data_IF_234893801198
#
_entry.id   IF_234893801198
#
_cell.length_a   1.000
_cell.length_b   1.000
_cell.length_c   1.000
_cell.angle_alpha   90.00
_cell.angle_beta   90.00
_cell.angle_gamma   90.00
#
_symmetry.space_group_name_H-M   'P 1'
#
loop_
_entity.id
_entity.type
_entity.pdbx_description
1 polymer ?
#
# COMPACT_ATOMS: atom_id res chain seq x y z
N UNK A 1 -65.66 5.03 -29.03
CA UNK A 1 -63.84 5.66 -28.30
C UNK A 1 -63.33 5.33 -27.30
N UNK A 2 -62.31 4.27 -26.75
CA UNK A 2 -61.63 4.07 -26.13
C UNK A 2 -60.86 5.05 -25.37
N UNK A 3 -61.09 6.15 -24.23
CA UNK A 3 -60.38 6.97 -23.77
C UNK A 3 -59.47 6.00 -22.43
N UNK A 4 -58.49 6.03 -22.77
CA UNK A 4 -57.86 5.15 -21.89
C UNK A 4 -56.97 6.35 -21.11
N UNK A 5 -56.91 6.81 -19.37
CA UNK A 5 -56.66 7.49 -18.82
C UNK A 5 -55.11 7.21 -17.68
N UNK A 6 -53.91 7.48 -18.20
CA UNK A 6 -52.78 7.09 -17.67
C UNK A 6 -52.68 8.07 -17.02
N UNK A 7 -52.07 7.52 -15.60
CA UNK A 7 -51.62 7.91 -14.87
C UNK A 7 -49.66 8.06 -14.74
N UNK A 8 -49.26 9.41 -14.91
CA UNK A 8 -47.59 9.61 -15.36
C UNK A 8 -46.98 9.69 -14.43
N UNK A 9 -45.79 9.21 -14.62
CA UNK A 9 -44.34 9.24 -13.26
C UNK A 9 -44.43 11.25 -13.01
N UNK A 10 -44.36 11.12 -11.67
CA UNK A 10 -44.00 12.77 -11.09
C UNK A 10 -43.52 12.43 -10.03
N UNK A 11 -42.25 11.58 -9.41
CA UNK A 11 -41.55 11.90 -9.21
C UNK A 11 -40.31 10.40 -9.24
N UNK A 12 -39.16 10.16 -8.94
CA UNK A 12 -38.42 9.26 -8.84
C UNK A 12 -37.54 9.47 -7.79
N UNK A 13 -37.35 8.72 -6.54
CA UNK A 13 -36.23 8.82 -5.52
C UNK A 13 -35.36 7.65 -5.56
N UNK A 14 -34.24 7.56 -4.82
CA UNK A 14 -33.46 6.05 -4.51
C UNK A 14 -33.64 5.48 -3.01
N UNK A 15 -33.33 4.27 -2.78
CA UNK A 15 -32.93 3.74 -1.98
C UNK A 15 -31.83 4.60 -1.07
N UNK A 16 -30.58 4.94 -1.50
CA UNK A 16 -29.87 5.84 -0.94
C UNK A 16 -29.04 7.04 -2.17
N UNK A 17 -28.48 7.52 -1.36
CA UNK A 17 -27.97 9.19 -2.92
C UNK A 17 -26.27 8.93 -2.32
N UNK A 18 -26.12 8.15 -1.85
CA UNK A 18 -24.28 7.95 -1.40
C UNK A 18 -24.55 6.66 -0.94
N UNK A 19 -23.42 5.68 -1.16
CA UNK A 19 -22.53 4.06 -1.01
C UNK A 19 -21.06 4.27 -1.06
N UNK A 20 -21.04 3.91 -0.07
CA UNK A 20 -19.16 3.27 0.07
C UNK A 20 -19.05 1.67 -0.62
N UNK A 21 -18.48 0.95 -1.25
CA UNK A 21 -18.31 0.07 -1.88
C UNK A 21 -16.66 -0.51 -2.12
N UNK A 22 -16.71 -1.87 -1.24
CA UNK A 22 -15.09 -2.32 -1.77
C UNK A 22 -14.77 -2.37 -2.84
N UNK A 23 -13.78 -2.95 -3.80
CA UNK A 23 -13.52 -3.60 -4.82
C UNK A 23 -13.78 -4.81 -4.86
N UNK A 24 -15.16 -5.22 -6.01
CA UNK A 24 -15.55 -6.86 -5.83
C UNK A 24 -17.32 -7.00 -5.03
N UNK A 25 -17.43 -5.65 -4.57
CA UNK A 25 -18.53 -6.07 -3.51
C UNK A 25 -19.77 -5.56 -5.02
N UNK A 26 -21.13 -5.70 -4.58
CA UNK A 26 -22.30 -5.57 -5.21
C UNK A 26 -23.10 -4.79 -3.84
N UNK A 27 -24.01 -3.94 -4.94
CA UNK A 27 -25.04 -3.29 -4.31
C UNK A 27 -25.86 -2.60 -5.21
N UNK A 28 -27.29 -2.83 -4.76
CA UNK A 28 -28.53 -2.45 -5.51
C UNK A 28 -29.68 -1.27 -5.12
N UNK A 29 -29.21 -0.61 -6.51
CA UNK A 29 -30.09 0.83 -6.56
C UNK A 29 -31.61 0.80 -6.90
N UNK A 30 -32.05 0.82 -5.93
CA UNK A 30 -33.59 0.37 -5.93
C UNK A 30 -34.60 1.67 -6.11
N UNK A 31 -35.04 1.86 -7.08
CA UNK A 31 -35.46 3.12 -7.50
C UNK A 31 -37.03 3.36 -6.81
N UNK A 32 -37.70 3.91 -6.16
CA UNK A 32 -39.15 4.67 -6.09
C UNK A 32 -39.80 5.47 -6.84
N UNK A 33 -40.63 5.16 -7.69
CA UNK A 33 -41.27 5.93 -8.56
C UNK A 33 -42.96 6.64 -8.03
N UNK A 34 -42.91 7.77 -8.28
CA UNK A 34 -44.11 8.34 -7.84
C UNK A 34 -45.16 8.87 -9.00
N UNK A 35 -46.78 8.91 -8.76
CA UNK A 35 -47.44 7.92 -7.95
C UNK A 35 -47.00 6.32 -8.43
N UNK A 36 -47.15 5.87 -6.69
CA UNK A 36 -47.31 4.63 -7.02
C UNK A 36 -48.14 3.51 -8.02
N UNK A 37 -49.29 4.62 -8.10
CA UNK A 37 -50.22 3.78 -9.52
C UNK A 37 -49.39 4.68 -11.19
N UNK A 38 -48.62 4.80 -10.80
CA UNK A 38 -47.84 4.82 -12.25
C UNK A 38 -48.03 3.49 -13.14
N UNK A 39 -48.46 3.63 -14.28
CA UNK A 39 -48.47 2.77 -14.97
C UNK A 39 -46.90 2.36 -16.07
N UNK A 40 -46.18 3.46 -16.28
CA UNK A 40 -44.86 3.06 -16.87
C UNK A 40 -43.72 3.48 -16.12
N UNK A 41 -43.50 2.55 -14.87
CA UNK A 41 -42.20 2.58 -13.91
C UNK A 41 -40.72 2.01 -14.82
N UNK A 42 -40.90 1.87 -15.87
CA UNK A 42 -39.34 1.55 -16.81
C UNK A 42 -38.15 2.70 -16.33
N UNK A 43 -37.10 2.12 -15.65
CA UNK A 43 -35.78 3.47 -15.61
C UNK A 43 -34.50 2.79 -16.94
N UNK A 44 -33.63 3.75 -16.80
CA UNK A 44 -32.48 3.26 -17.26
C UNK A 44 -31.48 3.61 -15.85
N UNK A 45 -30.25 2.92 -16.37
CA UNK A 45 -29.16 3.07 -15.43
C UNK A 45 -27.94 3.32 -16.12
N UNK A 46 -27.55 4.32 -15.85
CA UNK A 46 -26.54 5.08 -16.16
C UNK A 46 -25.04 5.16 -15.09
N UNK A 47 -23.77 4.62 -15.23
CA UNK A 47 -22.82 4.90 -14.66
C UNK A 47 -22.10 6.19 -15.39
N UNK A 48 -21.17 7.35 -14.91
CA UNK A 48 -20.65 8.44 -15.26
C UNK A 48 -19.60 7.68 -15.46
N UNK A 49 -18.61 6.53 -14.89
CA UNK A 49 -17.56 5.66 -15.00
C UNK A 49 -17.44 4.58 -14.84
N UNK A 50 -17.81 3.66 -15.91
CA UNK A 50 -17.45 2.22 -16.10
C UNK A 50 -16.25 1.52 -15.69
N UNK A 51 -15.23 2.14 -15.61
CA UNK A 51 -14.02 1.97 -15.08
C UNK A 51 -13.78 1.66 -13.77
N UNK A 52 -14.80 2.47 -12.89
CA UNK A 52 -14.52 2.34 -11.74
C UNK A 52 -15.82 1.62 -10.65
N UNK A 53 -17.40 1.68 -11.13
CA UNK A 53 -17.86 0.78 -11.15
C UNK A 53 -19.30 1.06 -12.41
N UNK A 54 -20.08 -0.47 -12.66
CA UNK A 54 -20.72 -0.27 -13.65
C UNK A 54 -22.04 -0.68 -12.43
N UNK A 55 -23.24 -0.79 -13.82
CA UNK A 55 -24.69 -1.06 -13.41
C UNK A 55 -25.44 -1.80 -14.44
N UNK A 56 -25.63 -2.61 -14.11
CA UNK A 56 -26.42 -3.63 -14.69
C UNK A 56 -28.21 -2.83 -14.79
N UNK A 57 -28.82 -3.82 -16.00
CA UNK A 57 -30.53 -3.19 -16.03
C UNK A 57 -31.20 -3.65 -15.29
N UNK A 58 -30.63 -3.99 -13.96
CA UNK A 58 -31.38 -4.65 -12.56
C UNK A 58 -31.03 -3.24 -11.60
N UNK A 59 -30.39 -2.45 -11.50
CA UNK A 59 -29.61 -1.66 -10.65
C UNK A 59 -28.53 -2.06 -9.75
N UNK A 60 -28.21 -3.61 -10.22
CA UNK A 60 -27.11 -3.57 -9.57
C UNK A 60 -25.70 -3.46 -9.73
N UNK A 61 -25.55 -2.34 -8.91
CA UNK A 61 -23.67 -1.88 -9.08
C UNK A 61 -23.02 -2.68 -8.96
N UNK A 62 -21.94 -2.82 -9.68
CA UNK A 62 -20.40 -3.75 -9.12
C UNK A 62 -19.48 -3.13 -9.61
N UNK A 63 -18.51 -2.98 -7.90
CA UNK A 63 -17.62 -1.85 -7.42
C UNK A 63 -15.84 -2.47 -8.26
N UNK A 64 -15.24 -2.03 -9.58
CA UNK A 64 -14.35 -2.51 -9.79
C UNK A 64 -13.21 -2.40 -9.63
N UNK A 65 -12.85 -0.98 -9.26
CA UNK A 65 -11.68 -0.08 -8.99
C UNK A 65 -11.68 1.00 -8.05
N UNK A 66 -10.99 1.19 -6.81
CA UNK A 66 -10.93 2.38 -6.29
C UNK A 66 -11.00 3.51 -7.26
N UNK A 67 -12.23 4.50 -6.93
CA UNK A 67 -12.19 5.75 -7.32
C UNK A 67 -13.95 5.98 -7.02
N UNK A 68 -14.53 7.48 -7.28
CA UNK A 68 -15.63 7.83 -7.38
C UNK A 68 -16.60 7.94 -8.44
N UNK A 69 -17.50 7.26 -8.59
CA UNK A 69 -18.27 7.82 -9.64
C UNK A 69 -20.09 7.96 -9.12
N UNK A 70 -20.66 8.24 -10.37
CA UNK A 70 -22.32 9.14 -10.11
C UNK A 70 -22.85 7.49 -10.76
N UNK A 71 -24.24 6.81 -10.37
CA UNK A 71 -24.94 6.46 -11.08
C UNK A 71 -26.01 6.63 -10.46
N UNK A 72 -26.76 7.21 -12.16
CA UNK A 72 -28.10 8.13 -12.97
C UNK A 72 -29.07 6.79 -12.88
N UNK A 73 -30.14 6.96 -12.10
CA UNK A 73 -31.48 6.37 -13.06
C UNK A 73 -32.56 7.24 -13.60
N UNK A 74 -32.91 6.97 -14.61
CA UNK A 74 -34.02 7.80 -15.41
C UNK A 74 -34.80 6.93 -15.93
N UNK A 75 -35.98 7.63 -15.50
CA UNK A 75 -37.34 7.30 -15.90
C UNK A 75 -37.68 7.26 -17.48
N UNK A 76 -38.44 6.00 -17.74
CA UNK A 76 -38.62 6.06 -19.57
C UNK A 76 -39.49 7.26 -19.94
N UNK A 77 -40.81 7.36 -18.95
CA UNK A 77 -41.65 8.30 -18.99
C UNK A 77 -40.74 9.31 -18.45
N UNK A 78 -41.51 10.89 -18.92
CA UNK A 78 -41.05 11.93 -18.42
C UNK A 78 -39.28 12.64 -17.98
N UNK A 79 -38.61 11.22 -18.58
CA UNK A 79 -37.28 11.53 -18.20
C UNK A 79 -36.70 12.36 -17.17
N UNK A 80 -36.99 11.94 -15.91
CA UNK A 80 -37.09 12.39 -14.45
C UNK A 80 -35.75 11.32 -13.89
N UNK A 81 -35.00 12.03 -13.35
CA UNK A 81 -33.41 11.48 -12.66
C UNK A 81 -33.49 11.60 -11.40
N UNK A 82 -32.95 10.68 -10.74
CA UNK A 82 -32.25 10.46 -9.60
C UNK A 82 -30.76 9.96 -9.13
N UNK A 83 -29.79 10.41 -8.93
CA UNK A 83 -28.42 10.03 -8.82
C UNK A 83 -28.12 9.79 -7.23
N UNK A 84 -27.00 8.18 -7.52
CA UNK A 84 -26.25 8.13 -6.04
C UNK A 84 -24.51 7.89 -6.58
N UNK A 85 -23.91 8.76 -5.74
CA UNK A 85 -22.66 8.93 -5.42
C UNK A 85 -22.19 7.37 -5.31
N UNK A 86 -21.06 6.58 -6.08
CA UNK A 86 -20.63 5.68 -5.59
C UNK A 86 -19.12 5.81 -5.12
N UNK A 87 -18.82 5.54 -3.81
CA UNK A 87 -17.49 5.63 -3.54
C UNK A 87 -16.86 3.91 -3.46
N UNK A 88 -15.53 3.75 -4.29
CA UNK A 88 -15.53 2.36 -4.55
C UNK A 88 -14.19 2.17 -3.69
N UNK A 89 -13.70 1.68 -2.44
CA UNK A 89 -12.54 1.65 -1.87
C UNK A 89 -12.16 0.37 -2.50
N UNK A 90 -10.61 0.53 -2.16
CA UNK A 90 -9.39 -0.37 -2.13
C UNK A 90 -7.85 -0.89 -1.85
N UNK A 91 -7.94 -1.65 -1.37
CA UNK A 91 -6.71 -2.08 -0.80
C UNK A 91 -5.49 -2.51 -1.25
N UNK A 92 -4.74 -2.11 -0.66
CA UNK A 92 -3.15 -1.55 -0.81
C UNK A 92 -3.01 -3.48 -1.10
N UNK A 93 -2.57 -3.86 -2.80
CA UNK A 93 -1.88 -5.45 -2.91
C UNK A 93 -0.69 -5.79 -2.87
N UNK A 94 0.51 -4.72 -2.73
CA UNK A 94 1.66 -4.68 -2.95
C UNK A 94 2.53 -3.98 -2.45
N UNK A 95 3.57 -3.90 -1.60
CA UNK A 95 4.73 -2.77 -1.47
C UNK A 95 5.69 -3.57 -1.71
N UNK A 96 6.68 -2.48 -2.08
CA UNK A 96 8.11 -2.84 -2.66
C UNK A 96 9.06 -1.66 -1.72
N UNK A 97 10.07 -2.66 -1.30
CA UNK A 97 10.80 -1.83 -1.02
C UNK A 97 12.46 -1.58 -2.16
N UNK A 98 12.85 -0.22 -1.68
CA UNK A 98 13.97 0.16 -1.96
C UNK A 98 15.21 -1.03 -2.48
N UNK A 99 15.17 -1.79 -1.83
CA UNK A 99 16.67 -2.34 -1.25
C UNK A 99 16.11 -4.28 -0.17
N UNK A 100 16.33 -5.02 -0.14
CA UNK A 100 15.71 -5.93 0.79
C UNK A 100 16.87 -6.90 1.46
N UNK A 101 18.29 -6.35 1.10
CA UNK A 101 19.10 -6.01 1.90
C UNK A 101 19.76 -5.18 1.85
N UNK A 102 20.92 -4.46 2.82
CA UNK A 102 21.36 -3.95 3.47
C UNK A 102 22.40 -3.74 4.58
N UNK A 103 23.75 -3.41 4.20
CA UNK A 103 24.44 -3.75 4.86
C UNK A 103 25.00 -1.78 5.55
N UNK A 104 25.04 -1.74 6.93
CA UNK A 104 25.39 -0.59 7.16
C UNK A 104 26.88 -0.47 8.48
N UNK A 105 27.59 0.02 9.06
CA UNK A 105 28.42 0.78 9.15
C UNK A 105 27.51 1.19 10.71
N UNK A 106 27.79 0.83 12.15
CA UNK A 106 27.90 1.33 13.06
C UNK A 106 27.81 2.67 13.46
N UNK A 107 26.76 3.53 13.89
CA UNK A 107 26.52 4.87 13.86
C UNK A 107 26.30 5.51 12.62
N UNK A 108 26.06 4.78 11.49
CA UNK A 108 25.88 5.40 10.00
C UNK A 108 23.98 5.37 10.30
N UNK A 109 23.39 6.44 9.12
CA UNK A 109 22.13 6.64 8.97
C UNK A 109 21.84 6.10 7.66
N UNK A 110 20.85 5.90 7.16
CA UNK A 110 20.54 5.31 6.03
C UNK A 110 18.51 6.11 5.51
N UNK A 111 18.25 5.28 4.52
CA UNK A 111 16.99 5.57 3.98
C UNK A 111 16.20 4.41 3.51
N UNK A 112 15.41 3.96 3.85
CA UNK A 112 14.27 2.80 3.11
C UNK A 112 13.41 3.27 2.20
N UNK A 113 13.15 3.38 0.75
CA UNK A 113 11.99 3.79 0.54
C UNK A 113 10.76 2.86 0.07
N UNK A 114 9.25 2.66 0.63
CA UNK A 114 8.57 1.75 -0.03
C UNK A 114 7.79 2.54 -1.18
N UNK A 115 7.47 1.88 -1.95
CA UNK A 115 6.46 2.04 -3.05
C UNK A 115 5.18 1.13 -2.78
N UNK A 116 4.10 1.52 -2.69
CA UNK A 116 2.50 0.88 -2.57
C UNK A 116 2.62 1.04 -4.24
N UNK A 117 2.02 -0.36 -4.96
CA UNK A 117 1.47 -0.78 -6.27
C UNK A 117 0.24 -0.56 -6.41
N UNK A 118 -0.51 -0.63 -5.74
CA UNK A 118 -1.97 0.24 -6.15
C UNK A 118 -2.07 1.56 -5.79
N UNK A 119 -1.93 1.92 -7.22
CA UNK A 119 -2.13 3.28 -7.62
C UNK A 119 -3.89 3.69 -6.79
N UNK A 120 -4.52 3.32 -7.19
CA UNK A 120 -5.97 3.61 -6.58
C UNK A 120 -6.19 2.84 -5.52
N UNK A 121 -5.25 2.82 -4.48
CA UNK A 121 -5.06 2.22 -3.40
C UNK A 121 -6.18 3.55 -2.10
N UNK A 122 -6.94 3.28 -1.56
CA UNK A 122 -7.89 4.48 -0.81
C UNK A 122 -6.68 4.99 0.10
N UNK A 123 -6.05 4.05 1.30
CA UNK A 123 -5.02 4.87 2.32
C UNK A 123 -3.55 4.18 1.61
N UNK A 124 -2.44 4.80 1.14
CA UNK A 124 -1.26 4.37 0.95
C UNK A 124 -0.08 4.44 2.16
N UNK A 125 -0.60 4.73 2.95
CA UNK A 125 -0.05 5.10 4.33
C UNK A 125 0.63 3.85 4.50
N UNK A 126 2.10 4.13 4.98
CA UNK A 126 2.99 2.77 5.52
C UNK A 126 3.31 3.05 7.05
N UNK A 127 3.53 2.03 7.74
CA UNK A 127 3.78 2.14 9.23
C UNK A 127 4.97 1.02 8.57
N UNK A 128 6.46 1.84 9.62
CA UNK A 128 7.74 1.17 9.57
C UNK A 128 7.74 0.49 10.71
N UNK A 129 8.43 -0.73 11.06
CA UNK A 129 8.69 -0.94 12.09
C UNK A 129 10.09 -1.61 12.08
N UNK A 130 10.90 -2.12 13.25
CA UNK A 130 12.07 -2.88 13.67
C UNK A 130 11.84 -3.71 14.16
N UNK A 131 12.24 -5.18 14.27
CA UNK A 131 12.41 -6.20 14.63
C UNK A 131 13.11 -6.44 16.30
N UNK A 132 14.24 -5.04 15.90
CA UNK A 132 15.48 -4.85 17.02
C UNK A 132 15.65 -3.42 16.64
N UNK A 133 15.20 -2.42 17.36
CA UNK A 133 15.66 -1.09 17.58
C UNK A 133 16.82 -1.17 18.11
N UNK A 134 17.45 -1.56 19.27
CA UNK A 134 18.51 -1.58 19.29
C UNK A 134 19.65 -2.12 18.40
N UNK A 135 19.60 -2.53 17.32
CA UNK A 135 20.72 -2.77 16.73
C UNK A 135 20.70 -2.28 15.13
N UNK A 136 18.95 -1.47 14.71
CA UNK A 136 18.17 -0.72 14.11
C UNK A 136 17.45 -0.54 13.93
N UNK A 137 17.15 1.24 14.25
CA UNK A 137 15.64 1.63 14.34
C UNK A 137 15.57 2.23 12.86
N UNK A 138 14.11 2.26 12.80
CA UNK A 138 12.96 3.29 11.57
C UNK A 138 12.33 4.36 12.26
N UNK A 139 12.51 5.24 11.71
CA UNK A 139 11.59 6.44 11.61
C UNK A 139 10.56 6.30 10.81
N UNK A 140 8.98 7.04 11.05
CA UNK A 140 7.68 7.56 9.80
C UNK A 140 7.83 7.19 8.71
N UNK A 141 9.30 8.15 8.47
CA UNK A 141 9.75 8.67 7.09
C UNK A 141 10.35 7.43 5.94
N UNK A 142 11.10 6.03 7.18
CA UNK A 142 11.75 4.96 6.46
C UNK A 142 13.09 5.77 6.75
N UNK A 143 13.80 6.75 8.00
CA UNK A 143 14.93 6.87 8.14
C UNK A 143 15.21 5.87 9.06
N UNK A 144 16.76 5.24 8.72
CA UNK A 144 17.39 4.12 9.33
C UNK A 144 18.23 4.57 10.13
N UNK A 145 18.69 4.18 11.59
CA UNK A 145 19.86 4.31 12.45
C UNK A 145 20.68 2.79 12.94
N UNK A 146 21.50 2.85 12.38
CA UNK A 146 22.07 1.69 13.16
C UNK A 146 22.77 2.26 14.31
N UNK A 147 22.40 1.20 15.02
CA UNK A 147 22.99 1.46 16.58
C UNK A 147 23.77 1.03 17.49
N UNK A 148 23.98 -0.68 17.01
CA UNK A 148 24.79 -1.32 17.09
C UNK A 148 24.79 -3.02 16.40
N UNK A 149 26.32 -3.36 16.38
CA UNK A 149 26.54 -4.32 15.38
C UNK A 149 25.27 -5.72 15.79
N UNK A 150 25.00 -5.87 14.46
CA UNK A 150 23.74 -7.69 14.60
C UNK A 150 23.16 -7.21 12.79
N UNK A 151 21.97 -7.85 13.07
CA UNK A 151 21.09 -8.09 12.58
C UNK A 151 19.38 -7.75 12.67
N UNK A 152 19.06 -6.60 11.96
CA UNK A 152 17.51 -6.02 12.25
C UNK A 152 16.81 -6.41 10.98
N UNK A 153 15.42 -6.75 10.92
CA UNK A 153 14.20 -6.94 10.03
C UNK A 153 13.43 -5.52 9.89
N UNK A 154 13.55 -4.98 8.99
CA UNK A 154 12.68 -3.70 8.84
C UNK A 154 11.56 -4.00 7.77
N UNK A 155 10.64 -3.42 8.97
CA UNK A 155 9.19 -3.82 7.90
C UNK A 155 8.55 -2.91 7.37
N UNK A 156 7.92 -2.65 6.18
CA UNK A 156 6.83 -1.35 5.88
C UNK A 156 5.70 -2.32 5.74
N UNK A 157 4.56 -1.64 6.48
CA UNK A 157 3.11 -2.46 6.77
C UNK A 157 2.39 -1.50 5.95
N UNK A 158 1.28 -1.80 5.02
CA UNK A 158 0.36 -1.24 4.64
C UNK A 158 -1.38 -0.71 5.76
N UNK A 159 -1.06 0.52 6.22
CA UNK A 159 -1.93 0.81 7.34
C UNK A 159 -3.13 0.74 6.94
N UNK A 160 -3.42 0.67 5.89
CA UNK A 160 -5.28 0.18 5.25
C UNK A 160 -6.17 -0.89 6.13
N UNK A 161 -5.40 -1.65 6.52
CA UNK A 161 -5.99 -3.40 6.86
C UNK A 161 -5.38 -4.07 6.27
N UNK A 162 -5.15 -3.82 4.75
CA UNK A 162 -4.76 -4.91 3.97
C UNK A 162 -3.88 -6.36 4.88
N UNK A 163 -2.98 -5.79 5.53
CA UNK A 163 -2.13 -6.53 5.78
C UNK A 163 -0.87 -6.83 5.03
N UNK A 164 -0.31 -6.04 3.81
CA UNK A 164 0.27 -6.31 3.27
C UNK A 164 1.55 -6.02 3.65
N UNK A 165 2.76 -6.20 3.62
CA UNK A 165 4.00 -6.30 3.81
C UNK A 165 5.26 -6.35 3.07
N UNK A 166 6.24 -5.90 2.89
CA UNK A 166 7.74 -5.59 2.54
C UNK A 166 8.74 -5.62 3.87
N UNK A 167 9.82 -6.54 3.68
CA UNK A 167 10.89 -6.42 4.43
C UNK A 167 12.32 -6.32 4.08
N UNK A 168 13.01 -5.57 4.82
CA UNK A 168 14.64 -5.36 4.48
C UNK A 168 15.41 -5.96 5.38
N UNK A 169 16.43 -6.79 5.26
CA UNK A 169 17.24 -6.95 6.27
C UNK A 169 18.58 -6.48 6.47
N UNK A 170 18.45 -5.83 7.68
CA UNK A 170 20.09 -4.45 7.59
C UNK A 170 20.94 -5.45 8.80
N UNK A 171 21.75 -5.49 8.50
CA UNK A 171 23.10 -6.01 8.57
C UNK A 171 23.94 -5.13 9.00
N UNK A 172 24.18 -4.87 10.74
CA UNK A 172 24.93 -3.77 11.21
C UNK A 172 26.23 -4.46 11.76
N UNK A 173 27.51 -3.59 10.35
CA UNK A 173 28.70 -4.37 10.79
C UNK A 173 29.77 -3.07 11.74
N UNK A 174 30.65 -3.61 12.26
CA UNK A 174 32.13 -2.80 12.30
C UNK A 174 32.85 -2.47 11.53
N UNK A 175 33.47 -1.89 10.97
CA UNK A 175 34.44 -1.70 9.79
C UNK A 175 35.91 -2.06 10.37
N UNK A 176 36.85 -2.66 9.84
CA UNK A 176 38.32 -2.21 10.14
C UNK A 176 38.54 -1.31 9.76
N UNK A 177 39.21 -0.67 10.44
CA UNK A 177 39.89 0.61 10.22
C UNK A 177 41.73 1.12 9.95
N UNK A 178 41.84 -0.28 10.63
CA UNK A 178 43.60 -0.32 10.66
C UNK A 178 44.15 -1.53 11.16
N UNK A 179 45.18 -2.05 10.38
CA UNK A 179 46.36 -3.71 10.69
C UNK A 179 47.81 -2.69 10.98
N UNK A 180 47.79 -3.46 12.37
CA UNK A 180 48.74 -3.03 12.28
C UNK A 180 50.11 -4.77 12.57
N UNK A 181 51.01 -4.52 12.09
CA UNK A 181 52.08 -5.89 11.67
C UNK A 181 53.37 -5.76 12.91
N UNK A 182 53.19 -7.00 13.74
CA UNK A 182 53.95 -7.03 14.93
C UNK A 182 55.28 -8.21 14.76
N UNK A 183 56.25 -8.13 14.67
CA UNK A 183 57.17 -6.60 14.95
C UNK A 183 57.15 -5.89 13.61
N UNK A 184 56.93 -4.88 13.36
CA UNK A 184 56.75 -3.67 12.28
C UNK A 184 58.17 -3.96 11.22
N UNK A 185 59.55 -4.88 11.92
CA UNK A 185 60.98 -4.68 11.78
C UNK A 185 61.87 -5.87 11.96
N UNK A 186 62.18 -6.73 10.88
CA UNK A 186 62.78 -8.06 11.72
C UNK A 186 64.03 -7.94 10.28
N UNK A 187 64.54 -8.53 11.31
CA UNK A 187 66.32 -8.85 10.86
C UNK A 187 66.55 -10.88 10.98
N UNK A 188 66.80 -11.05 9.94
CA UNK A 188 66.65 -12.49 9.96
C UNK A 188 68.34 -12.86 9.29
N UNK A 189 68.97 -13.87 9.66
CA UNK A 189 70.07 -14.52 9.14
C UNK A 189 69.82 -15.63 8.28
N UNK A 190 70.28 -15.74 7.39
CA UNK A 190 70.22 -17.17 6.21
C UNK A 190 69.82 -18.32 6.99
N UNK A 191 67.94 -19.21 7.00
CA UNK A 191 67.99 -20.39 7.37
C UNK A 191 67.01 -19.84 8.96
N UNK A 192 67.07 -18.33 9.07
CA UNK A 192 66.42 -18.14 9.88
C UNK A 192 64.40 -18.48 9.39
N UNK A 193 63.82 -18.05 10.63
CA UNK A 193 62.34 -17.92 10.64
C UNK A 193 61.76 -17.05 11.65
N UNK A 194 61.15 -15.97 11.36
CA UNK A 194 60.13 -15.15 12.03
C UNK A 194 59.13 -15.34 12.15
N UNK A 195 57.88 -15.29 13.28
CA UNK A 195 56.49 -15.40 12.78
C UNK A 195 56.11 -13.41 12.82
N UNK A 196 55.34 -13.55 11.87
CA UNK A 196 54.35 -11.74 12.58
C UNK A 196 53.01 -12.04 12.51
N UNK A 197 52.61 -11.11 13.38
CA UNK A 197 51.17 -11.09 13.82
C UNK A 197 50.63 -10.18 12.90
N UNK A 198 49.22 -10.09 12.46
CA UNK A 198 48.32 -8.83 12.21
C UNK A 198 47.43 -8.47 13.48
N UNK A 199 47.71 -7.53 14.03
CA UNK A 199 46.66 -6.96 14.68
C UNK A 199 45.69 -6.00 14.25
N UNK A 200 44.40 -6.34 13.63
CA UNK A 200 43.66 -5.96 13.45
C UNK A 200 42.39 -4.66 14.31
N UNK A 201 42.13 -3.32 13.88
CA UNK A 201 42.05 -2.60 14.26
C UNK A 201 40.20 -2.15 13.74
N UNK A 202 38.90 -1.76 14.61
CA UNK A 202 39.15 -2.18 16.15
C UNK A 202 39.05 -3.68 16.62
N UNK A 203 39.57 -3.72 18.07
CA UNK A 203 39.43 -5.37 18.26
C UNK A 203 37.89 -6.27 18.23
N UNK A 204 36.70 -5.23 17.96
CA UNK A 204 35.62 -5.48 17.80
C UNK A 204 35.33 -5.37 16.49
N UNK A 205 35.92 -5.14 15.33
CA UNK A 205 35.77 -5.30 14.02
C UNK A 205 35.07 -6.30 13.76
N UNK A 206 34.19 -6.73 13.09
CA UNK A 206 33.06 -7.76 12.54
C UNK A 206 33.40 -8.91 11.76
N UNK A 207 34.36 -8.40 10.69
CA UNK A 207 35.32 -9.26 10.15
C UNK A 207 36.44 -9.08 10.21
N UNK A 208 37.79 -9.84 10.29
CA UNK A 208 39.11 -9.44 10.65
C UNK A 208 39.95 -10.71 9.98
N UNK A 209 39.36 -11.49 9.36
CA UNK A 209 40.18 -11.88 7.95
C UNK A 209 41.32 -11.01 7.25
N UNK A 210 42.72 -11.63 7.46
CA UNK A 210 43.88 -11.00 7.08
C UNK A 210 44.54 -12.34 6.45
#
# INVERSE_FOLDING_TARGET
CIVTVTQPVTGITLNSDYQELWVGAKYAIIPSIEPIDAENKNVTYFSSDTSVATVDEYGVVTALKGGNCIIEVTTEECHLTAACTIVVKEYVSSITLSETDKFMNVGATGRLIAKVGTDTATNKNIVWSSSDNSICSVDAEGNLSANSVGNAVITATAADGSGVTASCIIKVVNPVTGIEIVPSTVRLLVGDSQKVTANVYPENATIKDV
#
